data_IF_145047483298
#
_entry.id   IF_145047483298
#
_cell.length_a   1.000
_cell.length_b   1.000
_cell.length_c   1.000
_cell.angle_alpha   90.00
_cell.angle_beta   90.00
_cell.angle_gamma   90.00
#
_symmetry.space_group_name_H-M   'P 1'
#
loop_
_entity.id
_entity.type
_entity.pdbx_description
1 polymer ?
#
# COMPACT_ATOMS: atom_id res chain seq x y z
N UNK A 1 -13.83 -20.75 12.27
CA UNK A 1 -13.60 -20.16 11.97
C UNK A 1 -12.62 -19.11 11.75
N UNK A 2 -12.59 -18.53 11.44
CA UNK A 2 -12.15 -17.62 10.90
C UNK A 2 -11.09 -16.98 11.39
N UNK A 3 -10.38 -16.72 12.41
CA UNK A 3 -10.00 -16.00 13.20
C UNK A 3 -8.32 -16.38 12.60
N UNK A 4 -7.97 -17.22 12.13
CA UNK A 4 -6.75 -17.52 11.15
C UNK A 4 -6.43 -16.46 9.92
N UNK A 5 -7.17 -15.73 9.45
CA UNK A 5 -7.45 -15.04 8.49
C UNK A 5 -6.02 -14.07 8.86
N UNK A 6 -6.77 -13.50 10.04
CA UNK A 6 -6.38 -12.52 10.60
C UNK A 6 -4.70 -12.55 10.52
N UNK A 7 -3.99 -13.25 10.77
CA UNK A 7 -2.69 -13.51 11.37
C UNK A 7 -1.97 -13.60 9.79
N UNK A 8 -2.66 -14.27 8.55
CA UNK A 8 -1.99 -13.88 7.16
C UNK A 8 -2.29 -13.03 6.89
N UNK A 9 -2.99 -11.87 7.27
CA UNK A 9 -3.22 -10.98 6.51
C UNK A 9 -2.56 -9.51 7.17
N UNK A 10 -1.73 -9.67 7.74
CA UNK A 10 -0.66 -8.56 8.67
C UNK A 10 0.70 -8.88 8.19
N UNK A 11 1.26 -7.90 7.96
CA UNK A 11 3.05 -7.89 7.02
C UNK A 11 3.95 -7.00 8.63
N UNK A 12 5.04 -7.70 8.46
CA UNK A 12 5.75 -7.31 10.00
C UNK A 12 6.89 -6.18 8.74
N UNK A 13 6.79 -5.01 9.92
CA UNK A 13 7.68 -3.86 9.51
C UNK A 13 8.57 -3.88 10.62
N UNK A 14 9.82 -3.28 10.30
CA UNK A 14 10.42 -2.53 11.67
C UNK A 14 10.26 -0.98 11.49
N UNK A 15 10.01 -0.78 13.26
CA UNK A 15 10.09 0.45 13.38
C UNK A 15 11.13 1.33 12.77
N UNK A 16 10.64 2.60 12.02
CA UNK A 16 12.15 3.36 11.53
C UNK A 16 12.42 4.27 12.81
N UNK A 17 11.86 4.49 14.12
CA UNK A 17 12.47 5.05 15.09
C UNK A 17 13.14 4.53 16.36
N UNK A 18 12.64 2.85 16.48
CA UNK A 18 13.36 2.28 17.59
C UNK A 18 13.63 0.89 17.03
N UNK A 19 13.24 0.95 15.79
CA UNK A 19 13.91 -1.14 14.86
C UNK A 19 13.03 -2.05 15.80
N UNK A 20 12.39 -2.14 16.53
CA UNK A 20 10.75 -2.80 16.92
C UNK A 20 10.54 -3.78 15.84
N UNK A 21 10.56 -4.77 15.82
CA UNK A 21 9.34 -5.46 14.77
C UNK A 21 7.88 -5.50 14.75
N UNK A 22 7.01 -5.35 13.85
CA UNK A 22 5.47 -4.62 14.54
C UNK A 22 5.27 -6.14 13.14
N UNK A 23 3.76 -6.28 13.42
CA UNK A 23 3.17 -6.45 12.50
C UNK A 23 2.06 -5.55 12.51
N UNK A 24 1.61 -5.22 10.95
CA UNK A 24 0.50 -4.33 10.53
C UNK A 24 0.01 -4.98 9.83
N UNK A 25 -1.72 -4.70 10.72
CA UNK A 25 -2.99 -5.37 9.82
C UNK A 25 -3.20 -4.59 8.37
N UNK A 26 -3.72 -6.07 7.79
CA UNK A 26 -4.17 -5.06 6.00
C UNK A 26 -5.16 -3.95 5.91
N UNK A 27 -6.20 -4.44 7.45
CA UNK A 27 -7.27 -3.25 7.44
C UNK A 27 -7.93 -3.38 8.75
N UNK A 28 -7.43 -1.64 9.14
CA UNK A 28 -7.62 -1.82 10.71
C UNK A 28 -8.22 -0.01 10.95
N UNK A 29 -9.14 0.52 11.86
CA UNK A 29 -9.52 1.94 11.91
C UNK A 29 -8.51 2.22 12.79
N UNK A 30 -8.10 3.13 12.37
CA UNK A 30 -6.52 4.27 12.91
C UNK A 30 -5.28 4.39 12.28
N UNK A 31 -4.41 4.53 12.75
CA UNK A 31 -2.69 4.56 12.75
C UNK A 31 -2.21 2.94 12.70
N UNK A 32 -1.64 2.39 12.42
CA UNK A 32 -0.96 1.29 13.16
C UNK A 32 0.38 2.00 13.81
N UNK A 33 0.77 1.95 15.07
CA UNK A 33 1.90 2.29 15.68
C UNK A 33 2.94 1.36 16.61
N UNK A 34 3.84 1.66 16.73
CA UNK A 34 4.97 0.40 17.46
C UNK A 34 4.36 0.34 18.75
N UNK A 35 4.38 -0.68 19.02
CA UNK A 35 3.79 -1.70 20.33
C UNK A 35 5.02 -0.98 21.57
N UNK A 36 6.18 -0.67 20.82
CA UNK A 36 7.13 -0.41 21.64
C UNK A 36 7.30 0.99 21.86
N UNK A 37 7.76 1.68 21.21
CA UNK A 37 8.11 3.34 21.12
C UNK A 37 6.75 4.30 20.46
N UNK A 38 5.47 3.47 19.72
CA UNK A 38 4.41 4.42 19.90
C UNK A 38 4.45 5.34 18.79
N UNK A 39 5.61 5.31 17.58
CA UNK A 39 6.06 6.05 16.36
C UNK A 39 5.35 5.15 15.46
N UNK A 40 4.76 6.38 14.47
CA UNK A 40 3.77 6.04 13.14
C UNK A 40 4.69 4.75 12.41
N UNK A 41 3.82 3.84 12.34
CA UNK A 41 4.55 2.71 11.55
C UNK A 41 4.57 3.15 9.75
N UNK A 42 5.17 2.61 9.41
CA UNK A 42 5.17 2.34 7.14
C UNK A 42 3.85 1.34 7.50
N UNK A 43 3.04 1.81 6.69
CA UNK A 43 1.83 1.16 6.06
C UNK A 43 1.94 0.26 4.91
N UNK A 44 2.30 -0.96 5.04
CA UNK A 44 2.82 -1.78 3.74
C UNK A 44 2.54 -3.15 3.65
N UNK A 45 1.59 -3.52 3.27
CA UNK A 45 0.42 -4.73 3.60
C UNK A 45 0.71 -5.33 2.09
N UNK A 46 0.47 -6.68 2.25
CA UNK A 46 -0.18 -7.68 1.10
C UNK A 46 -1.70 -7.68 1.34
N UNK A 47 -2.55 -7.44 0.16
CA UNK A 47 -3.58 -7.54 0.26
C UNK A 47 -4.36 -9.08 -0.88
N UNK A 48 -5.56 -9.33 -1.01
CA UNK A 48 -5.95 -10.65 -1.32
C UNK A 48 -7.23 -10.36 -1.65
N UNK A 49 -8.31 -10.97 -2.97
CA UNK A 49 -9.18 -10.58 -3.25
C UNK A 49 -10.25 -10.64 -2.13
N UNK A 50 -9.98 -11.59 -1.16
CA UNK A 50 -11.01 -11.74 -0.20
C UNK A 50 -10.68 -10.10 1.01
N UNK A 51 -9.70 -9.51 1.25
CA UNK A 51 -8.98 -8.58 1.71
C UNK A 51 -9.41 -7.00 1.27
N UNK A 52 -9.02 -6.50 -0.34
CA UNK A 52 -8.79 -5.32 -0.50
C UNK A 52 -9.79 -4.49 -0.65
N UNK A 53 -11.14 -4.82 -0.53
CA UNK A 53 -12.02 -3.67 -0.45
C UNK A 53 -11.88 -3.61 1.11
N UNK A 54 -11.97 -4.12 2.03
CA UNK A 54 -11.52 -3.69 3.82
C UNK A 54 -10.26 -2.76 3.61
N UNK A 55 -9.15 -3.58 2.84
CA UNK A 55 -7.94 -2.76 2.65
C UNK A 55 -7.62 -1.07 2.47
N UNK A 56 -8.88 -0.65 1.52
CA UNK A 56 -8.44 0.49 1.10
C UNK A 56 -9.36 1.39 1.96
N UNK A 57 -10.18 0.90 2.16
CA UNK A 57 -11.12 1.73 3.67
C UNK A 57 -10.37 2.27 4.56
N UNK A 58 -9.36 3.75 4.43
CA UNK A 58 -8.77 4.82 5.37
C UNK A 58 -9.25 6.10 4.73
N UNK A 59 -8.69 6.69 5.58
CA UNK A 59 -8.65 8.33 5.46
C UNK A 59 -7.35 8.33 4.70
N UNK A 60 -6.78 7.08 4.43
CA UNK A 60 -5.20 7.83 3.95
C UNK A 60 -5.39 7.86 2.89
N UNK A 61 -4.43 8.78 1.91
CA UNK A 61 -4.30 8.21 0.42
C UNK A 61 -3.18 6.49 0.40
N UNK A 62 -4.04 5.93 -0.70
CA UNK A 62 -4.11 4.42 -0.84
C UNK A 62 -3.34 4.88 -2.34
N UNK A 63 -1.71 3.69 -2.20
CA UNK A 63 -1.21 3.21 -3.52
C UNK A 63 -1.10 1.92 -3.42
N UNK A 64 -2.36 1.15 -4.67
CA UNK A 64 -1.91 -0.12 -4.83
C UNK A 64 -0.82 -0.36 -5.72
N UNK A 65 -0.16 -1.56 -5.53
CA UNK A 65 0.71 -1.79 -6.36
C UNK A 65 0.43 -3.28 -6.96
N UNK A 66 0.14 -3.28 -8.10
CA UNK A 66 -0.40 -4.78 -9.10
C UNK A 66 0.61 -5.21 -9.73
N UNK A 67 0.96 -6.22 -8.82
CA UNK A 67 2.37 -6.75 -9.21
C UNK A 67 2.61 -8.63 -9.48
N UNK A 68 3.76 -9.21 -10.04
CA UNK A 68 3.57 -10.72 -9.74
C UNK A 68 5.11 -10.45 -9.33
N UNK A 69 5.57 -11.87 -8.93
CA UNK A 69 7.07 -12.39 -8.57
C UNK A 69 8.07 -12.35 -9.67
N UNK A 70 7.33 -12.62 -10.58
CA UNK A 70 8.33 -12.85 -12.11
C UNK A 70 8.12 -11.82 -12.89
N UNK A 71 7.98 -10.49 -12.09
CA UNK A 71 8.13 -9.57 -13.24
C UNK A 71 9.31 -8.63 -12.91
N UNK A 72 9.83 -8.27 -13.70
CA UNK A 72 11.44 -7.83 -13.64
C UNK A 72 10.97 -6.23 -12.90
N UNK A 73 10.49 -5.56 -14.04
CA UNK A 73 10.09 -4.37 -13.25
C UNK A 73 9.17 -4.12 -11.94
N UNK A 74 8.69 -4.79 -11.80
CA UNK A 74 8.28 -4.70 -10.32
C UNK A 74 9.16 -5.05 -9.04
N UNK A 75 10.04 -6.21 -9.24
CA UNK A 75 10.82 -5.41 -8.43
C UNK A 75 11.86 -4.57 -8.59
N UNK A 76 12.00 -3.43 -9.18
CA UNK A 76 12.44 -2.22 -9.01
C UNK A 76 11.77 -1.07 -8.58
N UNK A 77 10.46 -1.71 -8.80
CA UNK A 77 9.47 -0.71 -7.98
C UNK A 77 9.57 -0.87 -6.53
N UNK A 78 9.28 -1.98 -6.12
CA UNK A 78 9.60 -3.00 -4.16
C UNK A 78 9.80 -1.58 -3.71
N UNK A 79 11.58 -1.69 -4.42
CA UNK A 79 11.93 -0.66 -2.80
C UNK A 79 12.04 0.79 -2.70
N UNK A 80 11.34 1.29 -3.92
CA UNK A 80 10.92 2.74 -3.93
C UNK A 80 9.40 3.12 -3.33
N UNK A 81 8.47 1.91 -3.55
CA UNK A 81 7.32 2.19 -2.51
C UNK A 81 7.61 1.56 -0.80
N UNK A 82 8.70 0.78 -0.32
CA UNK A 82 9.11 0.58 0.79
C UNK A 82 9.13 2.19 1.15
N UNK A 83 10.08 2.48 0.46
CA UNK A 83 10.69 4.17 0.96
C UNK A 83 9.42 4.60 1.15
N UNK A 84 8.88 4.94 0.04
CA UNK A 84 7.40 6.05 0.42
C UNK A 84 6.80 5.75 1.56
N UNK A 85 6.31 4.33 1.60
CA UNK A 85 5.99 3.96 2.93
C UNK A 85 5.98 4.39 4.36
N UNK A 86 7.62 4.86 4.70
CA UNK A 86 8.70 4.97 5.27
C UNK A 86 8.71 6.42 5.28
N UNK A 87 8.25 7.54 4.27
CA UNK A 87 8.90 8.56 4.49
C UNK A 87 7.18 9.53 4.98
N UNK A 88 6.40 8.44 4.45
CA UNK A 88 4.96 8.97 4.78
C UNK A 88 3.91 8.07 5.37
N UNK A 89 4.84 7.66 6.54
CA UNK A 89 4.22 6.99 7.20
C UNK A 89 2.76 7.01 8.09
N UNK A 90 2.57 8.76 8.07
CA UNK A 90 1.34 9.34 8.52
C UNK A 90 0.09 9.26 7.71
N UNK A 91 0.43 9.23 6.33
CA UNK A 91 -0.15 10.07 5.10
C UNK A 91 -0.74 8.80 4.34
N UNK A 92 0.41 7.78 4.28
CA UNK A 92 0.19 6.95 2.94
C UNK A 92 0.30 5.26 3.17
N UNK A 93 -0.78 4.33 2.87
CA UNK A 93 -0.77 3.16 3.12
C UNK A 93 -0.46 2.62 1.11
N UNK A 94 0.25 1.67 2.09
CA UNK A 94 0.90 0.84 0.31
C UNK A 94 0.30 -0.15 0.54
N UNK A 95 -0.66 -0.90 -0.75
CA UNK A 95 -1.38 -2.18 -0.29
C UNK A 95 -0.60 -3.07 -1.84
N UNK A 96 0.12 -4.15 -1.57
CA UNK A 96 0.48 -4.84 -2.61
C UNK A 96 -0.57 -6.00 -3.18
N UNK A 97 -0.95 -6.41 -4.03
CA UNK A 97 -1.77 -7.28 -4.59
C UNK A 97 -0.91 -8.03 -5.86
N UNK A 98 -0.56 -9.72 -5.25
CA UNK A 98 -0.13 -10.32 -6.29
C UNK A 98 -1.27 -10.68 -7.31
N UNK A 99 -1.15 -10.25 -8.57
CA UNK A 99 -1.92 -10.31 -9.35
C UNK A 99 -2.16 -11.99 -10.21
N UNK A 100 -1.01 -13.07 -9.86
CA UNK A 100 -0.97 -14.66 -9.87
C UNK A 100 -2.34 -15.24 -9.36
N UNK A 101 -1.88 -14.38 -7.81
CA UNK A 101 -3.12 -15.34 -6.97
C UNK A 101 -4.63 -14.41 -6.87
N UNK A 102 -4.39 -13.55 -6.80
CA UNK A 102 -5.54 -12.78 -6.98
C UNK A 102 -6.35 -12.04 -8.13
N UNK A 103 -6.84 -12.78 -9.02
CA UNK A 103 -7.38 -12.64 -10.56
C UNK A 103 -8.93 -11.63 -10.52
N UNK A 104 -10.04 -11.68 -9.20
CA UNK A 104 -10.68 -10.52 -8.83
C UNK A 104 -9.80 -9.07 -9.01
N UNK A 105 -9.33 -8.87 -8.34
CA UNK A 105 -9.06 -7.49 -7.71
C UNK A 105 -7.85 -7.62 -9.37
N UNK A 106 -7.26 -8.33 -10.11
CA UNK A 106 -6.27 -7.43 -11.29
C UNK A 106 -7.43 -7.82 -12.30
N UNK A 107 -8.60 -7.93 -12.61
CA UNK A 107 -9.46 -8.35 -13.34
C UNK A 107 -10.48 -6.31 -13.25
N UNK A 108 -10.59 -6.16 -11.85
CA UNK A 108 -11.24 -5.10 -11.75
C UNK A 108 -10.56 -3.47 -11.92
N UNK A 109 -9.28 -3.67 -12.32
CA UNK A 109 -8.34 -2.69 -12.47
C UNK A 109 -7.66 -3.17 -13.84
N UNK A 110 -8.27 -3.68 -14.61
CA UNK A 110 -7.56 -4.06 -15.65
C UNK A 110 -6.00 -4.35 -16.03
N UNK A 111 -5.37 -5.08 -14.98
CA UNK A 111 -4.23 -4.89 -14.88
C UNK A 111 -3.75 -6.05 -15.64
N UNK A 112 -3.48 -5.29 -17.44
CA UNK A 112 -2.79 -6.19 -18.46
C UNK A 112 -1.38 -5.96 -18.36
N UNK A 113 -0.78 -5.04 -17.90
CA UNK A 113 0.66 -4.47 -17.87
C UNK A 113 1.14 -4.44 -16.53
N UNK A 114 2.14 -4.74 -15.74
CA UNK A 114 2.71 -4.51 -14.58
C UNK A 114 3.83 -4.54 -14.46
N UNK A 115 4.38 -3.47 -13.51
CA UNK A 115 3.26 -3.10 -12.54
C UNK A 115 2.53 -1.98 -12.77
N UNK A 116 1.54 -2.07 -12.08
CA UNK A 116 0.35 -1.55 -11.92
C UNK A 116 0.03 -0.86 -10.95
N UNK A 117 0.32 0.87 -10.35
CA UNK A 117 0.02 1.54 -9.50
C UNK A 117 -1.43 2.18 -9.60
N UNK A 118 -1.89 2.29 -8.58
CA UNK A 118 -3.28 3.01 -8.51
C UNK A 118 -3.17 3.80 -7.20
N UNK A 119 -3.63 4.69 -7.47
CA UNK A 119 -3.92 5.67 -6.22
C UNK A 119 -5.53 6.31 -6.13
N UNK A 120 -5.73 5.48 -4.75
CA UNK A 120 -6.95 5.77 -4.44
C UNK A 120 -7.26 6.41 -3.19
N UNK A 121 -8.62 7.07 -2.93
CA UNK A 121 -8.49 8.72 -1.82
C UNK A 121 -10.27 7.62 -1.26
N UNK A 122 -10.55 7.38 -0.22
CA UNK A 122 -11.73 7.53 0.08
C UNK A 122 -12.60 6.45 -0.71
N UNK A 123 -12.36 5.36 -1.08
CA UNK A 123 -12.60 4.48 -2.05
C UNK A 123 -12.46 5.29 -3.87
N UNK A 124 -12.17 6.10 -4.18
CA UNK A 124 -11.64 6.37 -5.33
C UNK A 124 -10.77 7.10 -6.16
N UNK A 125 -10.85 5.61 -7.50
CA UNK A 125 -9.38 6.01 -7.92
C UNK A 125 -8.64 7.77 -8.65
N UNK A 126 -8.36 7.99 -8.23
CA UNK A 126 -7.80 9.48 -8.34
C UNK A 126 -6.52 9.15 -9.39
N UNK A 127 -5.64 8.57 -10.01
CA UNK A 127 -4.59 8.22 -10.66
C UNK A 127 -4.17 6.64 -11.11
N UNK A 128 -3.63 6.52 -12.33
CA UNK A 128 -3.27 5.00 -12.53
C UNK A 128 -2.15 5.57 -13.24
N UNK A 129 -0.72 4.45 -12.94
CA UNK A 129 0.16 4.74 -13.37
C UNK A 129 0.91 3.47 -13.92
N UNK A 130 1.34 3.06 -15.14
CA UNK A 130 0.98 1.65 -15.71
C UNK A 130 3.18 2.01 -15.94
N UNK A 131 3.64 0.93 -15.32
CA UNK A 131 5.00 0.71 -15.61
C UNK A 131 5.79 0.99 -14.54
N UNK A 132 7.13 0.53 -14.48
CA UNK A 132 8.24 1.17 -13.31
C UNK A 132 8.35 2.58 -13.61
N UNK A 133 8.69 3.62 -12.68
CA UNK A 133 8.33 4.84 -12.36
C UNK A 133 9.52 5.25 -11.72
N UNK A 134 10.54 6.15 -11.83
CA UNK A 134 11.64 6.48 -10.80
C UNK A 134 11.75 6.99 -9.18
N UNK A 135 12.00 6.98 -8.56
CA UNK A 135 11.56 7.70 -7.18
C UNK A 135 11.21 8.52 -7.07
N UNK A 136 11.88 9.78 -8.17
CA UNK A 136 11.58 11.35 -7.91
C UNK A 136 10.13 11.67 -8.42
N UNK A 137 9.53 10.52 -9.77
CA UNK A 137 8.43 10.56 -10.06
C UNK A 137 7.32 10.05 -9.76
N UNK A 138 7.47 9.28 -8.66
CA UNK A 138 6.16 8.39 -7.39
C UNK A 138 6.49 9.55 -6.70
N UNK A 139 7.51 9.96 -6.05
CA UNK A 139 7.22 11.07 -5.17
C UNK A 139 6.36 11.90 -5.51
N UNK A 140 6.63 12.84 -6.43
CA UNK A 140 6.18 13.75 -6.87
C UNK A 140 4.58 13.62 -6.65
N UNK A 141 3.69 11.89 -7.69
CA UNK A 141 2.79 11.97 -7.42
C UNK A 141 2.06 12.16 -6.27
N UNK A 142 2.62 11.23 -5.53
CA UNK A 142 2.49 11.37 -3.67
C UNK A 142 2.10 12.49 -3.00
N UNK A 143 3.22 13.17 -3.48
CA UNK A 143 2.76 14.73 -2.94
C UNK A 143 1.92 15.81 -3.62
N UNK A 144 1.78 15.74 -5.26
CA UNK A 144 0.42 16.08 -5.70
C UNK A 144 -0.74 15.91 -5.35
N UNK A 145 -0.97 14.07 -4.93
CA UNK A 145 -1.98 13.63 -4.48
C UNK A 145 -2.58 14.39 -2.74
N UNK A 146 -1.69 14.13 -2.32
CA UNK A 146 -1.38 14.66 -0.70
C UNK A 146 -2.07 16.22 -0.47
N UNK A 147 -1.15 16.97 -1.32
CA UNK A 147 -1.56 18.69 -1.47
C UNK A 147 -3.38 18.65 -1.83
N UNK A 148 -3.49 17.89 -2.59
CA UNK A 148 -4.99 17.84 -3.21
C UNK A 148 -5.78 17.47 -2.52
N UNK A 149 -6.06 16.38 -1.55
CA UNK A 149 -6.54 15.97 -0.08
C UNK A 149 -6.64 17.39 0.36
N UNK A 150 -5.04 17.29 0.89
CA UNK A 150 -5.47 18.80 2.02
C UNK A 150 -6.25 19.89 1.60
N UNK A 151 -6.19 20.39 0.28
CA UNK A 151 -6.82 21.36 -0.22
C UNK A 151 -8.52 21.34 -0.69
N UNK A 152 -8.60 19.79 -0.61
CA UNK A 152 -10.38 19.87 -0.73
C UNK A 152 -11.03 19.37 0.88
N UNK A 153 -10.38 19.53 2.04
CA UNK A 153 -10.60 19.22 3.35
C UNK A 153 -10.95 20.93 4.10
#
# INVERSE_FOLDING_TARGET
MVPMASNAESSVVACPACGTKNRTPVAVSGRPRCAKCHADLPWLVDATDATFSDAIRTNRLVLVDLWAPWCGPCQMVAPILKKLSVDYSDRLKVIKVNVDHNPQTSMDYRAQSIPMMVFIHNGETLETVIGAQPEPAMRRKVEQHLAAIDNAA
#
